data_IF_055569836639
#
_entry.id   IF_055569836639
#
_cell.length_a   1.000
_cell.length_b   1.000
_cell.length_c   1.000
_cell.angle_alpha   90.00
_cell.angle_beta   90.00
_cell.angle_gamma   90.00
#
_symmetry.space_group_name_H-M   'P 1'
#
loop_
_entity.id
_entity.type
_entity.pdbx_description
1 polymer ?
#
# COMPACT_ATOMS: atom_id res chain seq x y z
N UNK A 1 -24.95 26.07 8.57
CA UNK A 1 -23.45 25.64 8.02
C UNK A 1 -22.57 25.01 9.60
N UNK A 2 -23.84 23.97 10.55
CA UNK A 2 -23.04 23.52 11.70
C UNK A 2 -23.68 22.36 11.93
N UNK A 3 -24.22 21.50 11.00
CA UNK A 3 -24.66 20.22 11.50
C UNK A 3 -23.99 19.20 10.66
N UNK A 4 -23.01 19.60 9.31
CA UNK A 4 -22.48 18.32 8.49
C UNK A 4 -21.04 17.88 9.26
N UNK A 5 -20.16 17.97 10.10
CA UNK A 5 -19.32 17.90 10.74
C UNK A 5 -19.57 17.01 12.08
N UNK A 6 -20.86 16.82 12.52
CA UNK A 6 -21.01 15.37 13.32
C UNK A 6 -20.85 13.82 12.72
N UNK A 7 -21.39 14.35 11.24
CA UNK A 7 -21.69 12.58 10.93
C UNK A 7 -20.62 12.04 10.03
N UNK A 8 -19.13 12.86 10.10
CA UNK A 8 -18.04 12.48 9.87
C UNK A 8 -17.19 11.57 10.72
N UNK A 9 -17.47 11.93 11.74
CA UNK A 9 -16.48 12.03 13.03
C UNK A 9 -16.10 10.53 13.59
N UNK A 10 -16.85 10.01 13.75
CA UNK A 10 -17.13 8.93 14.04
C UNK A 10 -16.48 7.90 13.53
N UNK A 11 -15.85 7.70 12.24
CA UNK A 11 -14.94 6.91 12.23
C UNK A 11 -13.23 7.44 12.91
N UNK A 12 -13.28 8.87 12.44
CA UNK A 12 -11.79 9.25 12.87
C UNK A 12 -11.78 8.65 14.15
N UNK A 13 -12.76 8.96 15.14
CA UNK A 13 -12.56 8.33 16.29
C UNK A 13 -12.26 7.27 16.94
N UNK A 14 -13.14 5.99 15.73
CA UNK A 14 -12.71 4.26 15.91
C UNK A 14 -11.37 4.36 15.39
N UNK A 15 -10.92 4.75 14.36
CA UNK A 15 -9.51 4.79 13.73
C UNK A 15 -8.65 5.00 14.67
N UNK A 16 -8.72 6.23 15.95
CA UNK A 16 -7.78 6.23 16.57
C UNK A 16 -7.88 5.79 17.73
N UNK A 17 -8.88 4.94 18.60
CA UNK A 17 -9.28 4.13 19.54
C UNK A 17 -8.97 2.93 18.49
N UNK A 18 -8.61 2.12 17.61
CA UNK A 18 -7.64 1.43 17.60
C UNK A 18 -6.64 1.24 17.33
N UNK A 19 -5.64 2.34 16.97
CA UNK A 19 -4.59 2.66 17.23
C UNK A 19 -3.84 2.20 18.55
N UNK A 20 -4.77 3.27 19.69
CA UNK A 20 -4.39 3.53 20.33
C UNK A 20 -4.94 2.10 21.90
N UNK A 21 -6.00 1.27 21.41
CA UNK A 21 -5.71 0.07 21.74
C UNK A 21 -4.90 -0.87 21.53
N UNK A 22 -4.37 -1.27 20.22
CA UNK A 22 -3.35 -2.12 19.92
C UNK A 22 -1.84 -1.17 20.60
N UNK A 23 -1.73 0.02 20.39
CA UNK A 23 -0.64 0.11 21.42
C UNK A 23 -0.24 0.11 23.00
N UNK A 24 -1.43 -0.38 23.06
CA UNK A 24 -1.79 -0.65 25.06
C UNK A 24 -1.08 -2.19 24.74
N UNK A 25 -0.66 -2.90 23.44
CA UNK A 25 -0.07 -4.43 23.59
C UNK A 25 1.41 -4.48 24.18
N UNK A 26 1.75 -2.90 24.23
CA UNK A 26 3.44 -3.09 24.48
C UNK A 26 3.17 -2.15 26.33
N UNK A 27 2.21 -1.29 26.58
CA UNK A 27 2.11 -0.55 27.71
C UNK A 27 1.54 -1.42 28.71
N UNK A 28 0.45 -2.14 28.29
CA UNK A 28 -0.50 -3.04 29.34
C UNK A 28 -1.23 -4.15 28.42
N UNK A 29 -0.92 -5.46 28.62
CA UNK A 29 -0.91 -6.35 27.75
C UNK A 29 -2.61 -7.11 28.01
N UNK A 30 -2.94 -6.53 29.36
CA UNK A 30 -4.25 -7.15 30.32
C UNK A 30 -5.24 -6.29 29.83
N UNK A 31 -5.09 -5.13 29.56
CA UNK A 31 -5.57 -4.10 29.27
C UNK A 31 -6.41 -4.44 27.73
N UNK A 32 -5.20 -4.14 26.84
CA UNK A 32 -5.38 -4.81 25.28
C UNK A 32 -6.28 -5.66 24.66
N UNK A 33 -6.01 -7.02 26.32
CA UNK A 33 -6.58 -8.10 26.07
C UNK A 33 -8.18 -7.91 25.97
N UNK A 34 -8.56 -6.91 26.33
CA UNK A 34 -9.97 -6.52 26.69
C UNK A 34 -10.46 -5.80 26.49
N UNK A 35 -9.80 -4.71 25.43
CA UNK A 35 -10.26 -3.44 24.72
C UNK A 35 -10.57 -3.78 23.52
N UNK A 36 -9.60 -4.98 23.05
CA UNK A 36 -9.29 -5.40 21.54
C UNK A 36 -10.46 -5.31 20.79
N UNK A 37 -10.92 -6.95 22.23
CA UNK A 37 -11.94 -8.00 21.32
C UNK A 37 -13.34 -6.94 21.23
N UNK A 38 -13.41 -6.02 22.42
CA UNK A 38 -14.43 -4.90 22.72
C UNK A 38 -14.81 -4.38 21.25
N UNK A 39 -14.07 -3.58 21.20
CA UNK A 39 -14.05 -3.04 19.96
C UNK A 39 -14.09 -3.79 18.81
N UNK A 40 -13.39 -4.47 18.39
CA UNK A 40 -14.02 -5.64 17.24
C UNK A 40 -15.43 -5.98 17.07
N UNK A 41 -15.80 -6.40 18.53
CA UNK A 41 -17.11 -6.69 18.67
C UNK A 41 -18.23 -5.55 18.04
N UNK A 42 -18.39 -4.41 18.92
CA UNK A 42 -18.79 -3.39 18.48
C UNK A 42 -18.67 -2.84 16.99
N UNK A 43 -17.68 -3.04 16.38
CA UNK A 43 -17.37 -2.75 15.24
C UNK A 43 -18.36 -3.83 14.03
N UNK A 44 -18.18 -4.90 14.53
CA UNK A 44 -18.83 -5.85 13.90
C UNK A 44 -20.60 -5.73 13.99
N UNK A 45 -20.76 -5.78 15.65
CA UNK A 45 -22.52 -5.45 15.75
C UNK A 45 -22.78 -4.58 14.57
N UNK A 46 -21.96 -3.17 14.55
CA UNK A 46 -22.72 -2.05 14.13
C UNK A 46 -22.01 -2.63 12.35
N UNK A 47 -21.35 -3.33 11.68
CA UNK A 47 -21.20 -3.71 10.28
C UNK A 47 -22.42 -4.94 10.21
N UNK A 48 -22.81 -5.47 10.76
CA UNK A 48 -24.07 -6.72 10.32
C UNK A 48 -25.19 -6.09 10.55
N UNK A 49 -25.49 -5.29 11.42
CA UNK A 49 -26.59 -4.51 11.56
C UNK A 49 -27.11 -3.18 10.39
N UNK A 50 -25.84 -3.26 9.53
CA UNK A 50 -25.98 -1.78 8.47
C UNK A 50 -25.89 -2.42 7.17
N UNK A 51 -25.30 -3.51 6.96
CA UNK A 51 -24.96 -4.08 5.73
C UNK A 51 -26.18 -4.71 5.12
N UNK A 52 -27.60 -5.22 5.50
CA UNK A 52 -28.79 -5.36 4.93
C UNK A 52 -29.72 -4.23 4.38
N UNK A 53 -28.91 -3.20 4.75
CA UNK A 53 -30.11 -1.46 4.61
C UNK A 53 -28.53 -0.76 3.87
N UNK A 54 -27.80 -1.48 3.35
CA UNK A 54 -26.81 -0.95 2.31
C UNK A 54 -27.35 -0.15 0.80
N UNK A 55 -27.23 0.97 0.62
CA UNK A 55 -28.31 1.67 -0.40
C UNK A 55 -27.47 1.39 -1.80
N UNK A 56 -26.16 1.13 -1.66
CA UNK A 56 -25.03 1.37 -2.79
C UNK A 56 -24.50 0.09 -3.88
N UNK A 57 -25.53 -1.39 -2.88
CA UNK A 57 -25.17 -2.71 -3.67
C UNK A 57 -24.82 -2.87 -5.30
N UNK A 58 -25.79 -1.92 -6.63
CA UNK A 58 -25.42 -1.74 -7.36
C UNK A 58 -24.11 -1.04 -7.79
N UNK A 59 -23.71 -0.17 -7.11
CA UNK A 59 -22.68 0.26 -7.24
C UNK A 59 -21.32 -0.66 -7.12
N UNK A 60 -21.12 -1.20 -5.84
CA UNK A 60 -20.05 -1.97 -5.60
C UNK A 60 -20.27 -3.41 -6.58
N UNK A 61 -21.33 -4.38 -7.05
CA UNK A 61 -21.34 -4.80 -7.59
C UNK A 61 -20.42 -4.75 -9.05
N UNK A 62 -20.62 -3.56 -9.83
CA UNK A 62 -20.22 -2.77 -11.02
C UNK A 62 -18.49 -2.68 -10.51
N UNK A 63 -18.19 -2.81 -9.26
CA UNK A 63 -16.78 -1.96 -8.81
C UNK A 63 -16.19 -3.72 -8.39
N UNK A 64 -17.08 -4.65 -8.53
CA UNK A 64 -16.29 -6.06 -8.47
C UNK A 64 -15.44 -6.20 -8.79
N UNK A 65 -15.74 -6.46 -10.67
CA UNK A 65 -14.59 -7.04 -11.56
C UNK A 65 -13.27 -6.29 -11.76
N UNK A 66 -13.44 -4.59 -11.23
CA UNK A 66 -12.14 -4.55 -11.25
C UNK A 66 -11.24 -4.41 -9.73
N UNK A 67 -11.83 -4.58 -8.66
CA UNK A 67 -11.26 -4.95 -7.22
C UNK A 67 -10.56 -5.96 -7.83
N UNK A 68 -11.23 -7.20 -8.33
CA UNK A 68 -10.56 -8.73 -8.44
C UNK A 68 -9.11 -8.60 -9.39
N UNK A 69 -9.35 -7.73 -10.46
CA UNK A 69 -8.62 -7.18 -11.02
C UNK A 69 -7.07 -6.68 -11.10
N UNK A 70 -7.49 -5.58 -10.07
CA UNK A 70 -6.19 -4.81 -9.27
C UNK A 70 -5.61 -6.26 -7.97
N UNK A 71 -6.67 -7.39 -7.36
CA UNK A 71 -6.49 -7.21 -6.35
C UNK A 71 -5.05 -8.66 -7.17
N UNK A 72 -5.75 -9.00 -8.57
CA UNK A 72 -4.72 -10.02 -9.14
C UNK A 72 -3.31 -9.53 -9.76
N UNK A 73 -3.02 -7.72 -10.21
CA UNK A 73 -2.52 -7.55 -10.52
C UNK A 73 -1.55 -7.30 -9.17
N UNK A 74 -2.09 -6.92 -8.15
CA UNK A 74 -0.91 -7.07 -6.70
C UNK A 74 -0.55 -7.98 -6.50
N UNK A 75 -1.12 -9.49 -6.79
CA UNK A 75 -0.37 -10.56 -6.53
C UNK A 75 0.83 -10.76 -7.25
N UNK A 76 0.15 -10.70 -8.57
CA UNK A 76 1.39 -10.03 -9.59
C UNK A 76 2.76 -9.75 -9.62
N UNK A 77 2.28 -8.82 -8.52
CA UNK A 77 3.40 -7.47 -8.42
C UNK A 77 4.27 -7.54 -7.19
N UNK A 78 3.11 -8.58 -6.28
CA UNK A 78 4.20 -8.99 -5.21
C UNK A 78 4.99 -10.55 -5.70
N UNK A 79 4.29 -11.46 -6.17
CA UNK A 79 5.35 -12.31 -6.86
C UNK A 79 6.34 -11.62 -7.53
N UNK A 80 6.73 -10.77 -8.61
CA UNK A 80 7.53 -10.00 -8.62
C UNK A 80 8.45 -9.58 -8.24
N UNK A 81 8.00 -8.79 -7.25
CA UNK A 81 9.18 -8.07 -5.98
C UNK A 81 9.41 -9.38 -5.68
N UNK A 82 9.11 -10.38 -4.95
CA UNK A 82 9.75 -11.28 -4.33
C UNK A 82 10.72 -12.64 -5.17
N UNK A 83 10.63 -12.15 -6.74
CA UNK A 83 11.52 -12.94 -7.63
C UNK A 83 12.76 -12.01 -7.56
N UNK A 84 12.45 -10.53 -8.12
CA UNK A 84 13.42 -9.30 -8.12
C UNK A 84 14.64 -9.54 -6.56
N UNK A 85 13.97 -9.57 -5.65
CA UNK A 85 14.53 -9.30 -4.37
C UNK A 85 15.56 -10.47 -4.01
N UNK A 86 15.29 -11.89 -4.34
CA UNK A 86 15.45 -13.06 -4.04
C UNK A 86 16.94 -12.91 -5.48
N UNK A 87 16.69 -12.36 -6.28
CA UNK A 87 17.74 -12.53 -7.64
C UNK A 87 18.42 -11.99 -7.36
N UNK A 88 18.49 -10.35 -7.00
CA UNK A 88 19.21 -9.22 -5.97
C UNK A 88 20.32 -10.11 -5.01
N UNK A 89 19.30 -10.12 -4.18
CA UNK A 89 20.14 -11.14 -3.14
C UNK A 89 20.92 -12.25 -3.22
N UNK A 90 20.65 -13.03 -3.87
CA UNK A 90 21.26 -14.62 -4.27
C UNK A 90 22.58 -14.01 -5.22
N UNK A 91 22.66 -13.10 -6.28
CA UNK A 91 23.55 -12.72 -7.14
C UNK A 91 24.31 -12.42 -6.65
N UNK A 92 24.09 -11.26 -5.21
CA UNK A 92 25.30 -10.61 -4.81
C UNK A 92 26.11 -11.16 -4.08
N UNK A 93 25.20 -12.24 -3.15
CA UNK A 93 26.06 -13.07 -2.35
C UNK A 93 26.58 -12.70 -0.99
N UNK A 94 26.54 -13.22 0.18
CA UNK A 94 27.03 -12.85 1.58
C UNK A 94 28.05 -11.74 1.66
N UNK A 95 29.41 -12.04 0.49
CA UNK A 95 30.43 -10.98 0.68
C UNK A 95 29.74 -9.57 0.32
N UNK A 96 29.22 -9.15 -0.60
CA UNK A 96 28.73 -7.40 -1.30
C UNK A 96 28.12 -7.37 0.12
N UNK A 97 26.77 -8.25 1.14
CA UNK A 97 26.13 -7.74 2.16
C UNK A 97 27.18 -7.61 3.24
N UNK A 98 28.32 -7.92 3.16
CA UNK A 98 29.14 -8.03 4.85
C UNK A 98 29.99 -6.85 4.50
N UNK A 99 30.80 -7.05 3.23
CA UNK A 99 32.18 -5.87 3.45
C UNK A 99 31.89 -4.73 2.35
N UNK A 100 30.07 -4.67 1.64
CA UNK A 100 29.81 -2.89 1.48
C UNK A 100 29.45 -2.27 2.98
N UNK A 101 29.71 -0.91 2.92
CA UNK A 101 29.90 0.23 3.89
C UNK A 101 28.10 0.77 3.57
N UNK A 102 27.34 0.58 4.43
CA UNK A 102 25.88 1.76 4.27
C UNK A 102 26.59 3.22 3.76
N UNK A 103 25.54 3.33 2.80
CA UNK A 103 25.74 4.60 2.36
C UNK A 103 26.05 5.99 3.46
N UNK A 104 26.57 6.79 3.71
CA UNK A 104 26.14 8.28 4.50
C UNK A 104 24.82 8.77 4.10
N UNK A 105 24.20 8.98 5.29
CA UNK A 105 22.77 9.12 5.76
C UNK A 105 22.43 10.24 7.00
N UNK A 106 22.98 11.51 6.22
CA UNK A 106 22.77 13.16 6.96
C UNK A 106 21.40 13.12 7.61
N UNK A 107 20.29 12.52 7.35
CA UNK A 107 18.79 12.03 7.72
C UNK A 107 19.08 11.45 9.06
N UNK A 108 19.67 10.71 9.04
CA UNK A 108 19.62 9.67 10.22
C UNK A 108 20.25 10.41 11.06
N UNK A 109 21.60 11.19 10.95
CA UNK A 109 22.67 11.55 11.72
C UNK A 109 22.15 12.82 12.73
N UNK A 110 20.82 13.47 11.40
CA UNK A 110 20.28 14.47 12.48
C UNK A 110 19.02 13.73 13.29
N UNK A 111 18.46 12.98 12.83
CA UNK A 111 17.54 12.37 14.29
C UNK A 111 18.59 11.51 15.68
N UNK A 112 19.58 11.23 15.06
CA UNK A 112 20.18 11.15 16.06
C UNK A 112 21.28 11.68 16.80
N UNK A 113 21.66 13.19 16.55
CA UNK A 113 21.87 14.26 17.29
C UNK A 113 20.57 14.71 17.66
N UNK A 114 19.16 15.05 17.43
CA UNK A 114 18.52 15.36 18.07
C UNK A 114 18.21 14.32 19.40
N UNK A 115 18.58 13.04 19.40
CA UNK A 115 18.01 12.43 20.57
C UNK A 115 19.08 12.86 21.60
N UNK A 116 20.39 13.11 21.05
CA UNK A 116 21.25 14.49 22.76
C UNK A 116 20.58 15.42 22.95
N UNK A 117 19.13 16.44 22.33
CA UNK A 117 19.23 17.26 22.11
C UNK A 117 18.10 17.22 23.05
N UNK A 118 17.26 16.57 22.54
CA UNK A 118 15.71 16.93 22.99
C UNK A 118 15.10 15.91 24.57
N UNK A 119 14.99 16.46 25.16
CA UNK A 119 14.01 15.96 25.98
C UNK A 119 13.78 14.79 26.30
N UNK A 120 14.28 13.77 27.55
CA UNK A 120 13.64 12.17 27.53
C UNK A 120 12.24 12.29 27.05
N UNK A 121 11.06 12.84 27.54
CA UNK A 121 10.07 12.23 27.13
C UNK A 121 9.57 12.17 25.72
N UNK A 122 10.23 13.76 24.85
CA UNK A 122 10.04 13.76 23.57
C UNK A 122 10.99 12.28 22.52
N UNK A 123 12.05 12.21 23.20
CA UNK A 123 12.71 11.10 22.46
C UNK A 123 11.85 9.67 22.83
N UNK A 124 11.51 9.18 24.17
CA UNK A 124 10.62 8.03 24.47
C UNK A 124 9.56 8.24 23.15
N UNK A 125 8.86 9.40 23.05
CA UNK A 125 7.56 9.37 21.65
C UNK A 125 8.11 9.23 20.60
N UNK A 126 9.18 9.63 19.64
CA UNK A 126 10.01 9.55 18.60
C UNK A 126 10.47 7.91 18.72
N UNK A 127 10.56 7.67 19.52
CA UNK A 127 11.32 5.80 19.88
C UNK A 127 9.87 5.41 19.97
N UNK A 128 8.55 5.59 20.84
CA UNK A 128 7.49 5.07 20.64
C UNK A 128 6.99 3.81 19.68
N UNK A 129 6.60 2.39 19.52
CA UNK A 129 5.83 1.95 18.51
C UNK A 129 4.60 2.04 18.18
N UNK A 130 4.61 3.36 18.56
CA UNK A 130 2.74 3.78 18.12
C UNK A 130 1.98 3.51 16.65
N UNK A 131 2.85 3.05 15.98
CA UNK A 131 1.94 2.89 14.11
C UNK A 131 3.03 2.17 13.47
N UNK A 132 2.94 0.92 13.20
CA UNK A 132 3.43 0.04 12.16
C UNK A 132 2.66 -0.53 10.57
N UNK A 133 3.18 -0.97 9.96
CA UNK A 133 2.11 -1.39 8.44
C UNK A 133 1.15 -2.24 8.69
N UNK A 134 0.55 -2.95 9.69
CA UNK A 134 -0.38 -3.75 9.84
C UNK A 134 -1.48 -2.36 10.18
N UNK A 135 -1.00 -1.38 11.01
CA UNK A 135 -1.82 -0.28 11.22
C UNK A 135 -2.30 0.33 10.28
N UNK A 136 -1.55 0.61 9.19
CA UNK A 136 -2.12 1.60 8.29
C UNK A 136 -2.69 0.64 7.06
N UNK A 137 -2.91 -0.30 7.07
CA UNK A 137 -3.59 -1.24 6.42
C UNK A 137 -5.17 -1.81 6.83
N UNK A 138 -5.25 -1.39 8.36
CA UNK A 138 -6.12 -1.82 9.11
C UNK A 138 -6.97 -0.50 9.04
N UNK A 139 -6.04 0.62 9.27
CA UNK A 139 -6.69 2.02 9.03
C UNK A 139 -7.87 2.05 7.96
N UNK A 140 -6.79 1.09 6.43
CA UNK A 140 -7.55 1.72 4.97
C UNK A 140 -8.59 0.28 5.06
N UNK A 141 -8.78 -0.91 5.66
CA UNK A 141 -9.59 -1.69 6.07
C UNK A 141 -10.90 -1.14 6.83
N UNK A 142 -10.71 -0.58 7.83
CA UNK A 142 -11.54 0.61 8.18
C UNK A 142 -12.35 1.52 7.28
N UNK A 143 -11.60 2.44 6.48
CA UNK A 143 -11.84 2.99 5.42
C UNK A 143 -12.87 2.70 4.55
N UNK A 144 -12.48 1.33 4.19
CA UNK A 144 -13.57 0.82 3.06
C UNK A 144 -14.82 0.29 3.43
N UNK A 145 -15.06 -0.52 5.14
CA UNK A 145 -15.99 -0.03 5.60
C UNK A 145 -16.57 0.86 6.44
N UNK A 146 -15.98 2.14 6.38
CA UNK A 146 -16.78 3.08 6.30
C UNK A 146 -17.94 3.91 5.67
N UNK A 147 -18.06 3.37 4.04
CA UNK A 147 -18.94 3.13 3.11
C UNK A 147 -20.28 3.14 4.07
N UNK A 148 -20.26 1.72 4.26
CA UNK A 148 -21.40 1.38 5.38
C UNK A 148 -22.13 2.66 6.34
N UNK A 149 -21.53 3.65 6.50
CA UNK A 149 -21.73 4.83 7.22
C UNK A 149 -22.08 5.71 6.71
N UNK A 150 -22.33 5.63 5.03
CA UNK A 150 -22.90 7.30 4.22
C UNK A 150 -21.80 8.39 4.24
N UNK A 151 -20.52 7.46 5.27
CA UNK A 151 -19.16 8.84 5.57
C UNK A 151 -18.71 9.02 4.13
N UNK A 152 -18.23 8.00 3.13
CA UNK A 152 -17.80 7.71 2.04
C UNK A 152 -18.69 7.93 0.71
N UNK A 153 -18.71 9.13 -0.06
CA UNK A 153 -19.81 8.70 -1.23
C UNK A 153 -19.57 7.48 -2.63
N UNK A 154 -18.59 6.84 -2.43
CA UNK A 154 -17.80 6.19 -3.62
C UNK A 154 -17.90 4.80 -2.62
N UNK A 155 -17.95 3.83 -3.99
CA UNK A 155 -18.22 2.37 -3.58
C UNK A 155 -17.00 1.83 -2.84
N UNK A 156 -17.07 1.23 -1.97
CA UNK A 156 -16.20 0.29 -1.06
C UNK A 156 -15.10 -0.29 -1.65
N UNK A 157 -15.44 -1.38 -2.53
CA UNK A 157 -14.86 -1.99 -3.73
C UNK A 157 -14.19 -1.17 -4.86
N UNK A 158 -14.81 -0.13 -5.26
CA UNK A 158 -14.08 1.02 -5.81
C UNK A 158 -12.91 1.24 -5.00
N UNK A 159 -13.28 2.04 -4.06
CA UNK A 159 -11.65 2.51 -3.19
C UNK A 159 -10.34 1.40 -2.86
N UNK A 160 -11.49 0.32 -2.62
CA UNK A 160 -10.28 -1.53 -2.70
C UNK A 160 -9.88 -1.19 -3.87
N UNK A 161 -10.39 -1.31 -5.02
CA UNK A 161 -9.78 -1.35 -6.42
C UNK A 161 -8.74 -0.33 -6.71
N UNK A 162 -8.96 1.31 -6.20
CA UNK A 162 -7.83 1.85 -6.58
C UNK A 162 -7.02 1.84 -5.53
N UNK A 163 -6.85 1.67 -4.50
CA UNK A 163 -5.71 1.66 -3.44
C UNK A 163 -5.05 -0.17 -4.09
N UNK A 164 -5.69 -0.98 -3.67
CA UNK A 164 -4.51 -2.00 -4.51
C UNK A 164 -4.17 -1.63 -5.93
N UNK A 165 -4.59 -1.25 -7.00
CA UNK A 165 -4.02 -0.75 -7.93
C UNK A 165 -2.93 0.00 -8.27
N UNK A 166 -2.96 1.20 -6.99
CA UNK A 166 -2.14 2.42 -7.06
C UNK A 166 -0.90 1.79 -6.40
N UNK A 167 -0.91 0.53 -5.43
CA UNK A 167 0.08 0.14 -4.66
C UNK A 167 0.58 -0.83 -5.27
N UNK A 168 0.23 -1.85 -6.42
CA UNK A 168 0.95 -2.69 -7.06
C UNK A 168 1.48 -1.85 -8.36
N UNK A 169 0.68 -0.50 -9.18
CA UNK A 169 1.72 0.30 -9.71
C UNK A 169 3.68 0.65 -8.47
N UNK A 170 2.84 0.99 -7.49
CA UNK A 170 4.21 1.78 -6.56
C UNK A 170 5.13 0.46 -6.05
N UNK A 171 4.54 -0.75 -6.07
CA UNK A 171 5.40 -1.98 -5.60
C UNK A 171 6.11 -2.37 -6.89
N UNK A 172 5.66 -2.28 -8.72
CA UNK A 172 6.28 -2.99 -9.37
C UNK A 172 7.48 -1.84 -9.29
N UNK A 173 7.45 -0.50 -9.82
CA UNK A 173 8.05 0.61 -10.17
C UNK A 173 8.96 0.47 -9.00
N UNK A 174 8.95 0.26 -7.92
CA UNK A 174 10.15 -0.24 -6.31
C UNK A 174 10.76 -1.83 -6.97
N UNK A 175 10.27 -2.35 -7.44
CA UNK A 175 11.10 -3.83 -7.86
C UNK A 175 11.83 -3.46 -9.38
N UNK A 176 10.92 -2.62 -10.09
CA UNK A 176 11.94 -2.39 -11.13
C UNK A 176 13.25 -1.69 -10.74
N UNK A 177 13.05 0.06 -10.16
CA UNK A 177 14.12 0.35 -9.55
C UNK A 177 15.09 -0.22 -8.72
N UNK A 178 14.65 -1.27 -7.92
CA UNK A 178 15.62 -2.16 -7.24
C UNK A 178 16.68 -3.42 -7.91
N UNK A 179 15.83 -3.89 -9.15
CA UNK A 179 16.61 -4.21 -9.86
C UNK A 179 17.64 -3.87 -10.53
N UNK A 180 16.93 -2.49 -11.35
CA UNK A 180 17.80 -1.53 -12.04
C UNK A 180 18.67 -0.86 -11.41
N UNK A 181 18.89 -1.04 -9.88
CA UNK A 181 19.63 -0.42 -9.56
C UNK A 181 20.18 -0.96 -8.07
N UNK A 182 21.07 -1.49 -7.67
CA UNK A 182 21.37 -2.40 -6.24
C UNK A 182 21.90 -1.40 -5.19
N UNK A 183 21.41 -0.86 -4.29
CA UNK A 183 22.09 -0.22 -3.40
C UNK A 183 22.56 -1.12 -1.98
N UNK A 184 23.59 -0.74 -0.99
CA UNK A 184 23.71 -1.39 -0.20
C UNK A 184 22.48 -1.28 1.10
N UNK A 185 22.40 -2.48 1.92
CA UNK A 185 21.69 -2.06 2.99
C UNK A 185 22.25 -0.81 4.18
N UNK A 186 21.42 -0.69 4.37
CA UNK A 186 21.54 0.24 6.06
C UNK A 186 22.12 -0.65 6.71
N UNK A 187 21.75 -2.07 6.81
CA UNK A 187 21.87 -2.83 7.68
C UNK A 187 22.83 -3.83 7.61
N UNK A 188 24.30 -4.36 7.31
CA UNK A 188 25.34 -4.72 6.48
C UNK A 188 25.08 -6.51 7.05
N UNK A 189 24.64 -6.32 8.44
CA UNK A 189 24.28 -7.76 9.19
C UNK A 189 22.71 -8.37 8.02
N UNK A 190 22.18 -7.84 7.61
CA UNK A 190 20.43 -8.19 7.33
C UNK A 190 20.61 -9.61 6.78
N UNK A 191 21.53 -9.87 5.97
CA UNK A 191 21.91 -10.47 4.82
C UNK A 191 21.74 -12.46 5.29
N UNK A 192 23.39 -11.91 6.46
CA UNK A 192 23.32 -13.06 7.90
C UNK A 192 22.28 -13.37 8.39
N UNK A 193 21.61 -12.52 8.95
CA UNK A 193 20.41 -12.83 9.63
C UNK A 193 19.18 -13.62 8.92
N UNK A 194 18.83 -13.10 8.28
CA UNK A 194 17.71 -13.33 7.10
C UNK A 194 17.48 -14.43 6.31
N UNK A 195 18.54 -14.43 5.60
CA UNK A 195 18.66 -15.38 4.30
C UNK A 195 20.12 -16.22 4.23
N UNK A 196 19.38 -17.54 3.55
CA UNK A 196 20.69 -18.48 3.09
C UNK A 196 21.34 -18.07 1.94
N UNK A 197 22.11 -17.35 1.61
CA UNK A 197 23.25 -16.98 0.03
C UNK A 197 24.11 -17.53 0.12
N UNK A 198 24.39 -18.00 -1.00
CA UNK A 198 25.79 -18.45 -1.49
C UNK A 198 26.74 -17.10 -0.32
N UNK A 199 28.34 -17.52 -0.47
CA UNK A 199 28.96 -16.61 -0.25
C UNK A 199 29.47 -15.41 -0.99
N UNK A 200 29.79 -16.10 -2.28
CA UNK A 200 30.60 -15.32 -2.79
C UNK A 200 29.31 -14.49 -4.13
N UNK A 201 29.81 -13.58 -4.77
CA UNK A 201 28.43 -13.09 -6.09
C UNK A 201 28.62 -13.99 -7.17
N UNK A 202 27.64 -13.97 -7.70
CA UNK A 202 27.63 -15.01 -9.53
C UNK A 202 28.58 -14.60 -10.07
N UNK A 203 29.08 -15.36 -10.74
CA UNK A 203 30.34 -15.27 -11.70
C UNK A 203 30.33 -14.16 -12.53
N UNK A 204 28.94 -14.04 -13.56
CA UNK A 204 28.66 -13.26 -14.24
C UNK A 204 29.02 -11.58 -13.25
N UNK A 205 28.59 -11.94 -12.11
CA UNK A 205 28.62 -10.15 -11.51
C UNK A 205 29.46 -9.84 -10.62
N UNK A 206 30.59 -10.92 -10.49
CA UNK A 206 32.07 -10.76 -9.63
C UNK A 206 32.59 -9.28 -10.65
N UNK A 207 32.52 -9.94 -12.18
CA UNK A 207 33.37 -8.60 -13.28
C UNK A 207 32.46 -6.92 -12.83
N UNK A 208 31.91 -7.12 -12.51
CA UNK A 208 31.06 -5.93 -12.22
C UNK A 208 31.53 -5.21 -10.72
N UNK A 209 31.73 -5.81 -9.83
CA UNK A 209 31.25 -5.13 -8.72
C UNK A 209 32.57 -4.67 -7.78
N UNK A 210 33.49 -5.41 -7.84
CA UNK A 210 34.69 -4.36 -7.39
C UNK A 210 35.47 -3.72 -7.95
N UNK A 211 36.24 -3.69 -9.21
CA UNK A 211 37.13 -3.08 -10.11
C UNK A 211 37.50 -1.72 -10.23
N UNK A 212 36.74 -1.10 -10.22
CA UNK A 212 36.53 0.40 -10.76
C UNK A 212 36.48 1.23 -9.86
N UNK A 213 35.89 1.16 -8.83
CA UNK A 213 35.70 1.90 -7.66
C UNK A 213 36.96 2.44 -7.23
N UNK A 214 38.11 1.88 -7.32
CA UNK A 214 39.58 1.60 -6.58
C UNK A 214 40.51 2.27 -7.77
N UNK A 215 40.33 1.72 -8.55
CA UNK A 215 41.23 2.68 -9.89
C UNK A 215 40.82 3.11 -11.14
N UNK A 216 41.10 4.02 -11.08
CA UNK A 216 40.79 5.55 -11.48
C UNK A 216 41.53 4.96 -13.64
N UNK A 217 41.79 4.36 -13.55
CA UNK A 217 42.29 3.88 -15.00
C UNK A 217 41.24 3.07 -15.59
N UNK A 218 41.16 1.80 -14.49
CA UNK A 218 39.64 0.76 -14.83
C UNK A 218 38.52 1.86 -15.50
N UNK A 219 38.19 2.91 -14.71
CA UNK A 219 36.84 3.80 -14.56
C UNK A 219 37.04 4.34 -16.19
N UNK A 220 38.54 5.34 -16.64
CA UNK A 220 38.48 5.44 -17.78
C UNK A 220 38.57 4.44 -18.80
N UNK A 221 38.95 3.21 -18.80
CA UNK A 221 39.08 2.55 -19.98
C UNK A 221 37.55 1.93 -20.13
N UNK A 222 36.49 1.88 -19.37
CA UNK A 222 34.78 1.50 -19.34
C UNK A 222 34.62 2.51 -20.27
N UNK A 223 34.72 4.04 -20.12
CA UNK A 223 34.20 4.91 -20.92
C UNK A 223 34.51 4.99 -22.38
N UNK A 224 35.53 4.73 -22.04
CA UNK A 224 36.26 4.83 -23.52
C UNK A 224 35.77 3.48 -24.41
N UNK A 225 36.28 2.29 -23.52
CA UNK A 225 35.54 1.21 -24.40
C UNK A 225 34.31 0.59 -24.46
N UNK A 226 33.95 1.14 -23.33
CA UNK A 226 32.32 0.47 -23.04
C UNK A 226 32.08 -0.92 -22.81
N UNK A 227 33.64 -1.60 -21.95
CA UNK A 227 33.52 -2.96 -21.57
C UNK A 227 34.05 -3.14 -19.92
N UNK A 228 33.60 -3.76 -19.31
CA UNK A 228 34.53 -4.08 -18.07
C UNK A 228 35.69 -5.20 -18.35
N UNK A 229 36.69 -4.84 -17.50
CA UNK A 229 38.17 -4.93 -17.95
C UNK A 229 38.31 -5.94 -16.42
N UNK A 230 37.88 -5.84 -15.90
CA UNK A 230 38.31 -7.14 -14.46
C UNK A 230 38.45 -8.73 -14.53
N UNK A 231 39.85 -8.80 -14.16
CA UNK A 231 39.71 -10.54 -14.25
C UNK A 231 39.19 -10.60 -12.88
N UNK A 232 38.12 -11.88 -12.68
CA UNK A 232 37.35 -12.27 -11.64
C UNK A 232 38.36 -13.02 -10.79
N UNK A 233 39.03 -13.40 -11.53
CA UNK A 233 40.02 -15.07 -10.54
C UNK A 233 39.41 -16.41 -11.00
N UNK A 234 39.65 -17.68 -10.52
CA UNK A 234 39.37 -18.88 -10.27
C UNK A 234 37.39 -18.78 -10.26
N UNK A 235 36.42 -18.79 -10.85
CA UNK A 235 35.50 -18.95 -10.14
C UNK A 235 35.08 -20.47 -9.64
N UNK A 236 34.64 -20.20 -8.43
CA UNK A 236 34.35 -21.25 -7.33
C UNK A 236 33.09 -22.06 -7.66
N UNK A 237 33.07 -23.27 -8.00
CA UNK A 237 31.66 -24.39 -8.39
C UNK A 237 30.66 -23.78 -7.39
N UNK A 238 29.59 -24.02 -7.84
CA UNK A 238 28.05 -23.55 -7.49
C UNK A 238 27.56 -24.55 -7.70
N UNK A 239 26.57 -25.07 -6.37
CA UNK A 239 25.55 -26.12 -6.58
C UNK A 239 24.67 -26.06 -7.06
N UNK A 240 23.95 -26.96 -8.31
CA UNK A 240 23.39 -26.83 -9.21
C UNK A 240 22.17 -27.95 -9.34
N UNK A 241 21.30 -27.56 -8.49
CA UNK A 241 20.06 -28.80 -8.59
C UNK A 241 19.47 -29.28 -9.94
N UNK A 242 18.98 -30.55 -9.92
CA UNK A 242 18.16 -30.36 -11.16
C UNK A 242 17.06 -30.46 -10.55
N UNK A 243 16.12 -29.00 -11.25
CA UNK A 243 14.77 -29.00 -11.63
C UNK A 243 13.79 -28.99 -12.39
N UNK A 244 14.30 -30.09 -13.56
CA UNK A 244 14.00 -30.38 -14.62
C UNK A 244 13.38 -29.31 -15.76
N UNK A 245 12.15 -28.92 -16.01
CA UNK A 245 12.04 -27.72 -16.73
C UNK A 245 12.17 -25.95 -16.16
N UNK A 246 12.39 -26.46 -14.97
CA UNK A 246 12.77 -24.82 -14.31
C UNK A 246 14.15 -24.87 -14.15
N UNK A 247 14.94 -25.56 -14.26
CA UNK A 247 16.40 -25.65 -14.01
C UNK A 247 17.00 -24.19 -14.52
N UNK A 248 16.02 -23.54 -16.04
CA UNK A 248 16.47 -22.11 -16.16
C UNK A 248 16.55 -21.35 -14.83
N UNK A 249 15.51 -21.38 -13.89
CA UNK A 249 15.35 -20.38 -12.59
C UNK A 249 16.62 -20.30 -12.10
N UNK A 250 17.76 -21.52 -11.97
CA UNK A 250 18.62 -21.61 -11.14
C UNK A 250 19.82 -20.47 -11.22
N UNK A 251 19.86 -19.89 -12.33
CA UNK A 251 20.68 -18.75 -12.90
C UNK A 251 19.98 -17.65 -12.01
N UNK A 252 18.95 -17.14 -11.85
CA UNK A 252 17.96 -15.95 -11.33
C UNK A 252 18.24 -16.76 -9.95
N UNK A 253 17.84 -17.52 -9.06
CA UNK A 253 17.74 -17.72 -7.67
C UNK A 253 18.84 -18.04 -7.30
N UNK A 254 20.08 -19.14 -7.59
CA UNK A 254 21.11 -19.09 -6.89
C UNK A 254 20.74 -20.36 -5.41
N UNK A 255 20.58 -21.23 -5.47
CA UNK A 255 19.85 -21.79 -4.84
C UNK A 255 20.63 -22.22 -3.94
N UNK A 256 20.57 -22.75 -2.09
CA UNK A 256 21.59 -23.69 -1.02
C UNK A 256 21.40 -24.58 -1.39
N UNK A 257 22.35 -25.65 -1.10
CA UNK A 257 22.44 -26.91 -0.83
C UNK A 257 21.69 -27.34 -0.03
N UNK A 258 21.26 -26.44 1.40
CA UNK A 258 20.50 -26.64 2.37
C UNK A 258 18.74 -26.36 1.99
N UNK A 259 18.83 -25.86 1.23
CA UNK A 259 17.46 -25.25 0.17
C UNK A 259 16.63 -26.77 -0.10
N UNK A 260 17.54 -27.07 -0.29
CA UNK A 260 17.44 -28.71 -1.25
C UNK A 260 16.50 -28.36 -2.54
N UNK A 261 15.81 -29.33 -3.12
CA UNK A 261 14.60 -29.31 -4.26
C UNK A 261 13.52 -28.24 -4.44
N UNK A 262 13.20 -27.73 -3.42
CA UNK A 262 11.72 -27.26 -3.31
C UNK A 262 12.11 -25.82 -3.54
N UNK A 263 12.42 -25.37 -4.70
CA UNK A 263 12.16 -23.88 -5.30
C UNK A 263 11.02 -23.47 -4.44
N UNK A 264 9.59 -23.57 -3.74
CA UNK A 264 8.56 -23.07 -2.87
C UNK A 264 9.06 -22.65 -1.47
N UNK A 265 10.21 -22.81 -1.34
CA UNK A 265 11.00 -22.77 0.12
C UNK A 265 11.55 -21.43 0.25
N UNK A 266 11.79 -20.62 -0.98
CA UNK A 266 12.43 -19.60 -1.65
C UNK A 266 11.01 -18.42 -1.40
N UNK A 267 10.27 -18.89 -2.11
CA UNK A 267 8.51 -17.67 -1.99
C UNK A 267 8.38 -17.77 -0.69
N UNK A 268 8.37 -19.18 0.22
CA UNK A 268 8.14 -18.52 1.69
C UNK A 268 9.19 -17.53 2.68
N UNK A 269 10.15 -17.21 2.06
CA UNK A 269 11.33 -16.43 2.97
C UNK A 269 11.10 -15.18 2.22
N UNK A 270 10.28 -14.83 1.24
CA UNK A 270 9.86 -13.45 0.71
C UNK A 270 9.47 -12.51 1.33
N UNK A 271 10.12 -12.13 2.53
CA UNK A 271 9.71 -11.00 3.22
C UNK A 271 10.97 -9.94 3.06
N UNK A 272 10.95 -9.18 2.31
CA UNK A 272 11.78 -7.83 1.49
C UNK A 272 13.65 -7.90 1.44
N UNK A 273 14.21 -7.67 0.73
CA UNK A 273 15.04 -7.56 0.70
C UNK A 273 16.44 -6.76 1.54
N UNK A 274 17.41 -7.54 1.68
CA UNK A 274 18.58 -6.55 1.94
C UNK A 274 19.12 -6.02 1.77
N UNK A 275 19.11 -5.96 0.47
CA UNK A 275 19.68 -4.63 -0.55
C UNK A 275 18.27 -3.84 0.06
N UNK A 276 19.24 -2.31 0.05
CA UNK A 276 18.11 -1.01 -0.46
C UNK A 276 17.45 -1.06 -1.62
N UNK A 277 16.38 -0.38 -1.56
CA UNK A 277 15.05 0.19 -2.52
C UNK A 277 14.94 1.35 -2.82
N UNK A 278 15.37 2.23 -4.20
CA UNK A 278 15.18 3.92 -3.99
C UNK A 278 14.00 4.51 -3.67
N UNK A 279 13.05 3.43 -2.83
CA UNK A 279 11.58 3.92 -1.77
C UNK A 279 11.32 3.18 -0.84
N UNK A 280 10.96 3.68 0.47
CA UNK A 280 10.52 2.48 1.05
C UNK A 280 9.26 2.14 1.05
N UNK A 281 8.70 0.79 0.83
CA UNK A 281 7.34 0.37 0.61
C UNK A 281 6.78 -0.11 1.64
N UNK A 282 7.16 0.33 2.68
CA UNK A 282 5.90 0.52 4.29
C UNK A 282 5.63 2.01 4.35
N UNK A 283 6.88 3.22 3.83
CA UNK A 283 5.94 4.58 3.95
C UNK A 283 5.25 4.66 2.44
N UNK A 284 5.39 3.66 1.33
CA UNK A 284 4.33 3.94 -0.16
C UNK A 284 2.86 3.49 0.84
N UNK A 285 2.81 2.53 1.34
CA UNK A 285 1.64 1.92 1.87
C UNK A 285 1.14 2.87 3.02
N UNK A 286 1.79 3.72 4.00
CA UNK A 286 1.62 4.83 4.60
C UNK A 286 0.70 5.70 3.97
N UNK A 287 1.65 6.24 3.11
CA UNK A 287 1.20 7.44 2.34
C UNK A 287 -0.26 7.74 1.76
N UNK A 288 -0.41 6.40 0.71
CA UNK A 288 -1.74 5.51 0.15
C UNK A 288 -2.56 5.86 0.91
N UNK A 289 -2.46 5.20 2.83
CA UNK A 289 -3.57 5.53 3.65
C UNK A 289 -3.83 6.53 3.83
N UNK A 290 -3.07 7.24 4.09
CA UNK A 290 -3.24 8.79 4.87
C UNK A 290 -3.85 9.67 3.17
N UNK A 291 -3.83 9.49 2.00
CA UNK A 291 -3.99 9.93 0.98
C UNK A 291 -5.47 9.51 1.14
N UNK A 292 -5.85 8.08 0.86
CA UNK A 292 -7.25 8.08 1.07
C UNK A 292 -7.85 7.90 1.91
N UNK A 293 -7.57 8.04 2.79
CA UNK A 293 -7.83 8.80 4.17
C UNK A 293 -8.18 10.74 4.10
N UNK A 294 -7.65 11.36 3.68
CA UNK A 294 -7.40 12.42 3.37
C UNK A 294 -8.76 13.14 2.34
N UNK A 295 -8.76 12.00 1.48
CA UNK A 295 -10.15 11.91 0.24
C UNK A 295 -11.22 12.06 0.98
N UNK A 296 -11.14 11.12 2.23
CA UNK A 296 -12.57 10.53 2.65
C UNK A 296 -12.86 11.37 3.90
N UNK A 297 -11.99 11.69 4.44
CA UNK A 297 -12.30 12.36 5.92
C UNK A 297 -11.29 13.46 6.24
N UNK A 298 -11.50 14.60 5.75
CA UNK A 298 -10.68 16.07 5.51
C UNK A 298 -10.49 16.27 7.12
N UNK A 299 -9.81 17.21 7.63
CA UNK A 299 -9.79 17.90 8.74
C UNK A 299 -8.51 17.28 9.96
N UNK A 300 -9.20 17.31 11.19
CA UNK A 300 -8.51 17.17 12.49
C UNK A 300 -7.92 15.60 12.68
N UNK A 301 -8.45 14.32 11.76
CA UNK A 301 -8.25 13.17 12.06
C UNK A 301 -7.40 13.01 10.36
N UNK A 302 -7.32 13.70 9.20
CA UNK A 302 -6.18 13.45 8.19
C UNK A 302 -5.20 14.25 8.78
N UNK A 303 -4.94 15.09 9.98
CA UNK A 303 -3.89 15.15 9.99
C UNK A 303 -3.26 14.67 10.88
N UNK A 304 -3.89 14.11 11.82
CA UNK A 304 -3.36 13.27 13.10
C UNK A 304 -2.88 11.70 12.17
N UNK A 305 -3.35 11.30 10.63
CA UNK A 305 -2.87 10.29 10.48
C UNK A 305 -1.49 10.52 9.32
N UNK A 306 -1.40 12.02 8.91
CA UNK A 306 -0.48 12.47 8.17
C UNK A 306 0.94 12.53 9.01
N UNK A 307 0.43 12.80 10.93
CA UNK A 307 1.53 12.71 11.72
C UNK A 307 2.21 11.66 12.28
N UNK A 308 1.33 10.36 11.94
CA UNK A 308 1.42 9.29 11.71
C UNK A 308 2.60 8.53 10.93
N UNK A 309 2.13 9.38 9.71
CA UNK A 309 3.43 8.80 8.63
C UNK A 309 4.45 9.53 8.70
N UNK A 310 4.75 10.57 9.52
CA UNK A 310 6.28 11.17 10.10
C UNK A 310 6.44 10.77 10.74
N UNK A 311 5.81 10.15 12.13
CA UNK A 311 6.45 9.37 12.98
C UNK A 311 6.93 8.00 12.13
N UNK A 312 6.33 7.52 11.65
CA UNK A 312 6.64 6.34 10.75
C UNK A 312 7.83 6.44 9.81
N UNK A 313 7.81 7.38 9.18
CA UNK A 313 8.93 7.51 8.33
C UNK A 313 10.30 7.72 9.57
N UNK A 314 10.23 9.05 10.33
CA UNK A 314 11.08 9.13 11.20
C UNK A 314 11.75 7.59 11.96
N UNK A 315 11.01 6.88 12.66
CA UNK A 315 11.14 5.93 12.61
C UNK A 315 12.16 4.65 11.96
N UNK A 316 11.76 4.46 10.62
CA UNK A 316 12.36 3.87 9.48
C UNK A 316 13.82 3.89 9.43
N UNK A 317 13.99 5.74 9.66
CA UNK A 317 15.38 5.95 9.24
C UNK A 317 16.13 5.58 10.27
N UNK A 318 15.58 6.26 11.62
CA UNK A 318 15.96 6.11 12.56
C UNK A 318 16.67 4.31 13.16
N UNK A 319 15.72 3.58 12.71
CA UNK A 319 16.25 2.06 13.07
C UNK A 319 17.10 1.34 12.19
N UNK A 320 17.55 2.00 11.20
CA UNK A 320 18.41 2.06 9.64
C UNK A 320 17.02 0.70 9.31
N UNK A 321 15.69 0.74 8.97
CA UNK A 321 14.84 0.08 7.78
C UNK A 321 15.65 0.33 6.83
N UNK A 322 15.51 1.61 6.50
CA UNK A 322 15.54 2.50 5.09
C UNK A 322 16.16 4.04 5.13
N UNK A 323 16.98 4.35 4.42
CA UNK A 323 17.85 5.71 4.11
C UNK A 323 16.76 6.82 4.30
N UNK A 324 16.87 7.92 4.46
CA UNK A 324 15.98 8.92 4.75
C UNK A 324 15.87 9.26 3.21
N UNK A 325 16.40 9.57 2.43
CA UNK A 325 16.32 9.71 1.02
C UNK A 325 14.97 8.65 0.30
N UNK A 326 15.04 7.24 1.10
CA UNK A 326 13.69 6.00 0.60
C UNK A 326 12.68 6.64 0.96
N UNK A 327 12.77 6.69 2.46
CA UNK A 327 11.59 7.93 3.16
C UNK A 327 10.48 8.95 2.47
N UNK A 328 11.34 9.67 2.05
CA UNK A 328 10.96 11.25 1.40
C UNK A 328 10.41 10.75 -0.09
N UNK A 329 11.43 9.88 -0.80
CA UNK A 329 10.97 9.49 -1.92
C UNK A 329 9.67 8.91 -2.41
N UNK A 330 9.16 7.81 -1.26
CA UNK A 330 8.19 7.02 -0.97
C UNK A 330 6.58 8.13 -0.68
N UNK A 331 7.22 9.46 -0.12
CA UNK A 331 6.13 10.25 0.33
C UNK A 331 5.53 10.88 -1.13
N UNK A 332 7.17 11.37 -1.78
CA UNK A 332 5.95 12.03 -2.87
C UNK A 332 5.73 11.37 -4.01
N UNK A 333 6.38 9.94 -4.38
CA UNK A 333 5.63 9.04 -5.14
C UNK A 333 4.13 8.71 -5.06
N UNK A 334 4.45 7.96 -3.70
CA UNK A 334 2.88 8.03 -3.18
C UNK A 334 1.94 8.83 -3.42
N UNK A 335 2.27 10.29 -3.17
CA UNK A 335 1.19 11.20 -3.42
C UNK A 335 0.90 11.58 -4.82
N UNK A 336 2.26 11.43 -5.63
CA UNK A 336 1.85 11.29 -7.05
C UNK A 336 1.46 10.34 -8.00
N UNK A 337 1.63 9.17 -7.09
CA UNK A 337 0.51 8.35 -7.83
C UNK A 337 -0.68 7.76 -7.56
N UNK A 338 -1.24 8.51 -6.38
CA UNK A 338 -2.53 8.49 -5.87
C UNK A 338 -3.38 9.68 -6.80
N UNK A 339 -2.96 10.42 -7.01
CA UNK A 339 -3.54 11.72 -7.83
C UNK A 339 -2.92 10.96 -9.48
N UNK A 340 -2.33 10.43 -9.80
CA UNK A 340 -2.23 9.95 -11.05
C UNK A 340 -3.29 9.10 -11.27
N UNK A 341 -3.33 7.67 -10.39
CA UNK A 341 -4.21 6.85 -10.74
C UNK A 341 -5.53 6.91 -10.35
N UNK A 342 -5.80 8.52 -10.26
CA UNK A 342 -6.89 9.03 -8.98
C UNK A 342 -8.14 9.25 -11.18
N UNK A 343 -7.38 9.47 -12.16
CA UNK A 343 -8.55 9.60 -13.12
C UNK A 343 -8.88 7.93 -13.79
N UNK A 344 -8.59 7.03 -13.34
CA UNK A 344 -9.00 5.68 -13.87
C UNK A 344 -10.14 5.67 -12.58
N UNK A 345 -10.43 6.14 -11.76
CA UNK A 345 -10.77 6.15 -10.59
C UNK A 345 -11.82 7.02 -9.95
N UNK A 346 -12.59 7.52 -10.84
CA UNK A 346 -13.49 9.18 -10.49
C UNK A 346 -14.28 8.93 -8.90
N UNK A 347 -13.49 9.37 -8.21
CA UNK A 347 -14.39 9.43 -6.74
C UNK A 347 -15.72 10.14 -6.49
N UNK A 348 -15.74 11.03 -7.27
CA UNK A 348 -17.57 11.69 -7.92
C UNK A 348 -17.67 10.75 -8.73
N UNK A 349 -18.87 10.78 -8.51
CA UNK A 349 -20.09 10.08 -9.85
C UNK A 349 -20.40 11.66 -10.52
N UNK A 350 -19.46 11.24 -11.99
CA UNK A 350 -19.69 12.81 -13.10
C UNK A 350 -20.73 12.48 -13.64
N UNK A 351 -21.35 11.12 -13.43
CA UNK A 351 -22.95 11.23 -13.78
C UNK A 351 -24.07 12.15 -12.84
N UNK A 352 -23.96 12.31 -11.96
CA UNK A 352 -24.48 13.36 -10.90
C UNK A 352 -23.82 14.59 -10.91
N UNK A 353 -22.69 14.95 -11.44
CA UNK A 353 -22.42 15.90 -11.65
C UNK A 353 -22.89 16.65 -12.85
N UNK A 354 -22.76 16.07 -13.73
CA UNK A 354 -23.26 16.18 -14.98
C UNK A 354 -24.78 16.67 -15.01
N UNK A 355 -25.65 15.27 -14.41
CA UNK A 355 -27.11 15.63 -13.90
C UNK A 355 -27.33 17.55 -12.90
N UNK A 356 -26.37 17.28 -12.13
CA UNK A 356 -26.72 18.31 -11.22
C UNK A 356 -26.30 19.92 -12.11
N UNK A 357 -25.30 19.94 -12.82
CA UNK A 357 -25.01 20.81 -14.01
C UNK A 357 -25.83 21.27 -14.92
N UNK A 358 -26.82 19.55 -15.58
CA UNK A 358 -28.23 19.84 -16.60
C UNK A 358 -29.19 20.50 -15.78
N UNK A 359 -29.36 19.91 -13.97
CA UNK A 359 -30.50 20.23 -13.55
C UNK A 359 -30.45 22.20 -13.47
N UNK A 360 -29.01 22.63 -13.09
CA UNK A 360 -29.21 23.97 -12.90
C UNK A 360 -29.16 24.48 -14.07
N UNK A 361 -28.86 23.85 -15.44
CA UNK A 361 -28.87 24.89 -16.36
C UNK A 361 -30.91 24.96 -16.67
N UNK A 362 -31.35 23.76 -16.50
CA UNK A 362 -32.48 23.61 -17.14
C UNK A 362 -33.63 24.31 -15.68
N UNK A 363 -33.01 24.69 -14.38
CA UNK A 363 -33.68 25.62 -13.94
C UNK A 363 -33.35 26.92 -14.05
N UNK A 364 -32.18 27.64 -14.50
CA UNK A 364 -32.10 28.73 -15.08
C UNK A 364 -32.89 28.71 -16.54
N UNK A 365 -33.05 27.83 -17.48
CA UNK A 365 -34.17 27.86 -18.41
C UNK A 365 -35.52 28.02 -18.14
N UNK A 366 -36.15 27.28 -17.22
CA UNK A 366 -37.32 27.47 -16.27
C UNK A 366 -37.48 28.55 -15.69
N UNK A 367 -36.69 29.45 -15.44
CA UNK A 367 -36.57 30.93 -14.49
C UNK A 367 -36.77 31.54 -15.56
N UNK A 368 -36.19 31.38 -16.81
CA UNK A 368 -36.13 32.51 -17.93
C UNK A 368 -37.70 32.33 -18.77
N UNK A 369 -38.31 31.08 -18.79
CA UNK A 369 -39.72 30.89 -19.62
C UNK A 369 -40.64 31.52 -18.70
N UNK A 370 -40.27 31.17 -17.37
CA UNK A 370 -41.66 32.26 -16.40
C UNK A 370 -41.63 33.12 -16.20
N UNK A 371 -40.40 34.55 -16.38
CA UNK A 371 -39.86 35.65 -16.78
C UNK A 371 -40.75 35.89 -18.06
N UNK A 372 -40.52 35.31 -19.41
CA UNK A 372 -41.24 35.71 -20.35
C UNK A 372 -42.47 35.05 -20.46
N UNK A 373 -42.77 34.37 -19.51
CA UNK A 373 -44.44 34.31 -19.41
C UNK A 373 -44.51 33.26 -20.83
N UNK A 374 -43.44 31.93 -21.11
CA UNK A 374 -43.59 30.84 -22.17
C UNK A 374 -44.35 29.69 -21.69
N UNK A 375 -45.29 29.69 -21.90
CA UNK A 375 -46.14 28.46 -21.03
C UNK A 375 -45.58 27.60 -21.73
N UNK A 376 -45.64 26.98 -22.87
CA UNK A 376 -45.00 26.08 -23.62
C UNK A 376 -43.66 25.29 -23.38
N UNK A 377 -42.71 26.46 -22.92
CA UNK A 377 -41.66 26.20 -23.17
C UNK A 377 -41.30 25.47 -21.38
N UNK A 378 -42.23 25.67 -20.60
CA UNK A 378 -42.36 25.79 -19.49
C UNK A 378 -42.72 23.97 -19.10
N UNK A 379 -43.75 23.65 -20.03
CA UNK A 379 -44.51 22.67 -20.00
C UNK A 379 -43.39 21.69 -20.31
N UNK A 380 -42.69 21.76 -21.56
CA UNK A 380 -41.39 21.14 -22.24
C UNK A 380 -40.46 20.69 -21.32
N UNK A 381 -40.23 21.84 -20.48
CA UNK A 381 -38.54 21.22 -19.59
C UNK A 381 -39.31 21.00 -18.49
N UNK A 382 -40.40 20.77 -17.96
CA UNK A 382 -40.66 20.20 -16.88
C UNK A 382 -40.72 18.54 -16.92
N UNK A 383 -41.25 18.25 -18.24
CA UNK A 383 -41.52 16.74 -19.33
C UNK A 383 -40.13 16.09 -19.22
N UNK A 384 -39.20 16.75 -19.51
CA UNK A 384 -37.99 16.59 -20.02
C UNK A 384 -37.36 15.93 -18.57
N UNK A 385 -37.50 16.47 -17.26
CA UNK A 385 -36.94 16.16 -16.24
C UNK A 385 -37.70 15.03 -15.44
N UNK A 386 -39.33 15.13 -16.09
CA UNK A 386 -39.46 14.24 -15.57
C UNK A 386 -39.68 12.58 -16.31
N UNK A 387 -39.24 12.98 -17.37
CA UNK A 387 -38.47 11.31 -18.48
C UNK A 387 -37.47 10.74 -17.95
N UNK A 388 -36.38 11.96 -17.37
CA UNK A 388 -35.19 11.73 -17.31
C UNK A 388 -35.05 11.35 -15.66
N UNK A 389 -36.22 11.32 -14.73
CA UNK A 389 -36.24 10.98 -13.13
C UNK A 389 -36.81 9.19 -13.73
N UNK A 390 -38.15 9.16 -14.51
CA UNK A 390 -38.48 7.80 -14.73
C UNK A 390 -37.78 7.10 -15.43
N UNK A 391 -36.69 7.07 -16.02
CA UNK A 391 -35.41 6.34 -16.15
C UNK A 391 -34.54 5.86 -15.14
N UNK A 392 -34.77 6.80 -14.14
CA UNK A 392 -33.73 5.92 -12.87
C UNK A 392 -34.65 5.34 -11.85
N UNK A 393 -35.61 5.35 -11.86
CA UNK A 393 -37.11 4.79 -10.73
C UNK A 393 -37.33 3.33 -11.07
N UNK A 394 -36.62 2.73 -12.13
CA UNK A 394 -37.43 1.30 -12.40
C UNK A 394 -36.47 0.28 -12.85
N UNK A 395 -35.45 -0.26 -11.65
CA UNK A 395 -35.71 -1.86 -11.62
C UNK A 395 -35.39 -1.92 -9.91
N UNK A 396 -36.25 -2.93 -9.24
CA UNK A 396 -35.77 -3.57 -8.04
C UNK A 396 -34.84 -4.74 -8.17
N UNK A 397 -33.87 -4.61 -6.89
CA UNK A 397 -33.12 -5.55 -6.50
C UNK A 397 -33.17 -6.66 -7.48
N UNK A 398 -32.64 -7.07 -8.46
CA UNK A 398 -31.97 -8.25 -9.55
C UNK A 398 -31.59 -9.52 -8.54
N UNK A 399 -32.16 -10.71 -8.34
CA UNK A 399 -31.78 -12.09 -7.79
C UNK A 399 -30.19 -11.94 -7.77
N UNK A 400 -29.33 -11.97 -8.98
CA UNK A 400 -28.16 -11.26 -8.84
C UNK A 400 -27.54 -10.34 -7.61
N UNK A 401 -28.12 -9.07 -7.45
CA UNK A 401 -27.53 -8.52 -6.80
C UNK A 401 -27.98 -8.93 -5.08
N UNK A 402 -28.97 -9.33 -5.01
CA UNK A 402 -29.46 -10.04 -3.94
C UNK A 402 -28.61 -10.90 -3.83
N UNK A 403 -28.00 -12.20 -4.38
CA UNK A 403 -27.01 -13.84 -4.59
C UNK A 403 -25.36 -12.58 -4.17
N UNK A 404 -25.15 -11.58 -4.55
CA UNK A 404 -24.09 -11.01 -4.93
C UNK A 404 -23.81 -10.65 -3.29
N UNK A 405 -24.96 -9.88 -2.74
CA UNK A 405 -24.77 -9.67 -0.85
C UNK A 405 -24.95 -10.02 0.25
N UNK A 406 -25.62 -10.94 -0.56
CA UNK A 406 -25.39 -12.65 0.84
C UNK A 406 -23.90 -13.17 0.47
N UNK A 407 -23.32 -13.52 -0.71
CA UNK A 407 -22.26 -14.23 -1.27
C UNK A 407 -20.92 -13.14 -0.07
N UNK A 408 -20.87 -11.87 -0.73
CA UNK A 408 -20.17 -10.84 0.04
C UNK A 408 -20.20 -11.11 1.57
N UNK A 409 -21.55 -10.79 1.95
CA UNK A 409 -21.21 -11.04 3.71
C UNK A 409 -21.07 -11.95 3.97
N UNK A 410 -21.44 -13.35 3.40
CA UNK A 410 -20.79 -14.67 4.04
C UNK A 410 -19.58 -15.43 3.86
N UNK A 411 -18.59 -14.24 2.43
CA UNK A 411 -17.63 -14.45 2.82
C UNK A 411 -16.68 -13.35 3.48
N UNK A 412 -16.90 -12.49 3.59
CA UNK A 412 -16.75 -11.38 4.79
C UNK A 412 -16.58 -12.42 5.96
N UNK A 413 -18.03 -12.76 6.40
CA UNK A 413 -17.61 -13.22 7.55
C UNK A 413 -17.05 -14.28 7.98
N UNK A 414 -16.61 -15.44 6.69
CA UNK A 414 -16.29 -16.60 6.74
C UNK A 414 -14.50 -16.05 7.04
N UNK A 415 -14.00 -15.14 6.41
CA UNK A 415 -12.62 -15.09 6.22
C UNK A 415 -11.89 -14.27 7.62
N UNK A 416 -13.09 -13.44 8.28
CA UNK A 416 -12.85 -12.85 9.55
C UNK A 416 -12.97 -14.17 10.53
N UNK A 417 -13.61 -15.08 10.25
CA UNK A 417 -14.11 -15.89 11.10
C UNK A 417 -12.77 -17.13 11.28
N UNK A 418 -12.27 -16.92 9.84
CA UNK A 418 -10.84 -17.80 9.30
C UNK A 418 -9.95 -17.03 10.29
N UNK A 419 -9.55 -15.51 10.16
CA UNK A 419 -9.22 -14.47 10.17
C UNK A 419 -8.72 -14.81 12.26
N UNK A 420 -9.72 -14.53 12.70
CA UNK A 420 -9.93 -14.88 14.11
C UNK A 420 -9.15 -16.23 14.54
N UNK A 421 -9.66 -17.40 14.23
CA UNK A 421 -9.30 -18.70 14.28
C UNK A 421 -7.86 -19.25 14.16
N UNK A 422 -7.64 -18.50 12.86
CA UNK A 422 -5.96 -19.46 12.06
C UNK A 422 -5.03 -18.05 12.76
N UNK A 423 -5.26 -17.19 13.16
CA UNK A 423 -4.30 -16.17 13.07
C UNK A 423 -3.83 -15.94 14.94
N UNK A 424 -3.06 -15.90 15.22
CA UNK A 424 -2.22 -15.79 16.87
C UNK A 424 -2.93 -14.77 17.66
N UNK A 425 -3.19 -13.54 16.53
CA UNK A 425 -4.04 -12.45 17.62
C UNK A 425 -5.12 -11.79 17.56
N UNK A 426 -5.79 -13.16 16.60
CA UNK A 426 -7.18 -12.48 16.36
C UNK A 426 -7.30 -11.44 14.99
#
# INVERSE_FOLDING_TARGET
>A
MRWLAARSSGLGIAAMSYVAIDYLRHLSPTWHSRLQPVLWTVLALVAVSRVPFYRHWSSEFRSALPFLGSMIFMLAALLFEALSVRFVTAVLGLEWHSDTPPLPDTGQWLLLALNEKLPPAVVEILRARIIGLHHFLMLFMMLAFSVLFDSVEAPGLGLGARYMFTMAIGRLLRAITFVSTILPSARPWCANARFRVPAYPHHWAQKYYVPYATDANAIRQIIREDIAYADPGQYLDDYCPDWGSMSFLIDFLRPTTSEGSSWYSLLKKAGGGCNDLIYSGHMLVAVLTAMAWTEAYGGFSSALIWLLVMHSAQREVRERHHYTVDCIVAIYVGILLWKMTGFIWPAKNVSRERRLAMLEKIQGRLTHAAKDSDIDEVRELLKEVEQGSQGSQSRGPTRAMWLFACATIFTTITIVLLAFTWTSDG
#
